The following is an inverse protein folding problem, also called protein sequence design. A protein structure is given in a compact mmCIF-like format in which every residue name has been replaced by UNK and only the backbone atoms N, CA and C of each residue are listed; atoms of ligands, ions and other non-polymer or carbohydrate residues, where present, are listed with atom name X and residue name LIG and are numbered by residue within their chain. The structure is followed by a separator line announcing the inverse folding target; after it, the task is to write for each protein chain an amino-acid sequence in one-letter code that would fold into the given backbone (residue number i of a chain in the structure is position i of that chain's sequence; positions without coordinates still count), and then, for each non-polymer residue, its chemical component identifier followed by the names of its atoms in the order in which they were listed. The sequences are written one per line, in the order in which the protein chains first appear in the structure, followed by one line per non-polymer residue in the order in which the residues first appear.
data_IF_462462094651
#
_entry.id   IF_462462094651
#
_cell.length_a   1.000
_cell.length_b   1.000
_cell.length_c   1.000
_cell.angle_alpha   90.00
_cell.angle_beta   90.00
_cell.angle_gamma   90.00
#
_symmetry.space_group_name_H-M   'P 1'
#
loop_
_entity.id
_entity.type
_entity.pdbx_description
1 polymer ?
#
# COMPACT_ATOMS: atom_id res chain seq x y z
N UNK A 1 21.11 0.82 -11.10
CA UNK A 1 20.64 2.04 -12.21
C UNK A 1 18.94 1.40 -12.68
N UNK A 2 19.25 0.29 -12.69
CA UNK A 2 17.97 -0.40 -13.24
C UNK A 2 17.10 -0.92 -12.21
N UNK A 3 17.46 -1.67 -11.38
CA UNK A 3 16.88 -1.95 -9.76
C UNK A 3 16.26 -1.17 -9.35
N UNK A 4 16.78 0.61 -9.72
CA UNK A 4 15.95 2.13 -8.69
C UNK A 4 14.68 2.42 -9.36
N UNK A 5 14.91 2.08 -10.99
CA UNK A 5 13.94 2.27 -11.67
C UNK A 5 12.94 1.41 -11.65
N UNK A 6 13.20 0.09 -11.54
CA UNK A 6 12.10 -1.20 -11.46
C UNK A 6 11.39 -1.22 -10.17
N UNK A 7 12.09 -0.61 -8.60
CA UNK A 7 11.33 -0.38 -7.84
C UNK A 7 10.91 0.85 -8.27
N UNK A 8 10.86 2.02 -8.34
CA UNK A 8 10.35 2.85 -8.82
C UNK A 8 9.31 3.03 -9.18
N UNK A 9 8.86 2.21 -10.42
CA UNK A 9 7.89 1.58 -11.56
C UNK A 9 6.78 0.90 -10.51
N UNK A 10 7.31 -0.25 -10.03
CA UNK A 10 6.47 -1.07 -8.95
C UNK A 10 5.84 0.00 -7.62
N UNK A 11 6.59 0.97 -7.22
CA UNK A 11 6.17 1.99 -6.02
C UNK A 11 5.12 2.62 -6.76
N UNK A 12 5.14 3.37 -7.98
CA UNK A 12 4.18 4.45 -9.02
C UNK A 12 3.05 3.20 -8.67
N UNK A 13 3.14 1.98 -9.13
CA UNK A 13 1.76 0.77 -9.31
C UNK A 13 1.25 0.96 -8.11
N UNK A 14 1.85 0.78 -6.97
CA UNK A 14 1.59 0.75 -5.86
C UNK A 14 0.57 2.36 -5.06
N UNK A 15 1.35 3.10 -5.54
CA UNK A 15 0.65 4.33 -5.23
C UNK A 15 -0.46 4.70 -5.54
N UNK A 16 -0.89 4.48 -7.19
CA UNK A 16 -2.10 4.27 -7.43
C UNK A 16 -3.06 3.81 -6.87
N UNK A 17 -3.00 2.09 -7.10
CA UNK A 17 -3.63 1.40 -6.07
C UNK A 17 -3.81 1.99 -4.63
N UNK A 18 -2.99 2.47 -3.74
CA UNK A 18 -3.42 3.63 -2.40
C UNK A 18 -3.94 4.67 -2.92
N UNK A 19 -4.18 5.66 -4.01
CA UNK A 19 -5.12 5.99 -4.37
C UNK A 19 -6.74 5.75 -4.71
N UNK A 20 -6.41 5.21 -5.29
CA UNK A 20 -7.90 4.29 -5.62
C UNK A 20 -8.49 3.80 -3.82
N UNK A 21 -7.60 3.02 -3.32
CA UNK A 21 -8.14 3.25 -1.92
C UNK A 21 -8.75 4.45 -1.50
N UNK A 22 -7.96 5.28 -1.35
CA UNK A 22 -8.29 6.52 -0.69
C UNK A 22 -9.26 7.40 -1.03
N UNK A 23 -9.43 7.30 -2.06
CA UNK A 23 -11.18 7.76 -3.21
C UNK A 23 -11.85 7.21 -2.90
N UNK A 24 -11.97 5.77 -2.88
CA UNK A 24 -12.98 4.76 -2.54
C UNK A 24 -13.62 4.80 -1.05
N UNK A 25 -12.06 4.93 0.22
CA UNK A 25 -12.72 5.08 1.13
C UNK A 25 -13.54 6.44 1.55
N UNK A 26 -13.39 7.29 0.88
CA UNK A 26 -14.19 9.02 1.15
C UNK A 26 -15.63 8.68 0.46
N UNK A 27 -15.58 8.13 -0.32
CA UNK A 27 -16.57 7.26 -1.28
C UNK A 27 -17.51 6.59 -0.61
N UNK A 28 -17.32 5.62 0.01
CA UNK A 28 -17.87 4.76 0.79
C UNK A 28 -18.79 5.23 2.23
N UNK A 29 -18.12 6.13 2.11
CA UNK A 29 -18.83 7.12 3.88
C UNK A 29 -20.11 7.47 3.18
N UNK A 30 -20.24 7.81 2.00
CA UNK A 30 -21.60 7.75 1.30
C UNK A 30 -22.54 7.30 1.20
N UNK A 31 -22.04 5.54 0.48
CA UNK A 31 -22.84 4.98 -0.27
C UNK A 31 -22.92 3.49 1.36
N UNK A 32 -24.13 2.68 0.99
CA UNK A 32 -24.42 1.19 1.28
C UNK A 32 -23.47 0.86 0.71
N UNK A 33 -22.63 -0.48 1.06
CA UNK A 33 -21.72 -1.07 0.72
C UNK A 33 -22.85 -2.29 -0.02
N UNK A 34 -21.81 -2.15 -1.57
CA UNK A 34 -22.22 -3.60 -2.29
C UNK A 34 -21.19 -4.57 -2.21
N UNK A 35 -21.98 -5.93 -2.33
CA UNK A 35 -20.46 -7.05 -2.50
C UNK A 35 -19.25 -6.84 -3.17
N UNK A 36 -19.71 -6.25 -4.22
CA UNK A 36 -18.43 -5.90 -5.47
C UNK A 36 -17.52 -5.50 -5.06
N UNK A 37 -17.76 -4.28 -4.19
CA UNK A 37 -16.83 -3.09 -3.85
C UNK A 37 -15.99 -3.75 -2.98
N UNK A 38 -16.64 -4.49 -2.00
CA UNK A 38 -16.18 -4.87 -0.51
C UNK A 38 -15.04 -6.05 -1.47
N UNK A 39 -15.34 -6.74 -2.69
CA UNK A 39 -14.19 -7.70 -3.18
C UNK A 39 -13.28 -6.96 -4.26
N UNK A 40 -13.71 -5.76 -4.64
CA UNK A 40 -12.64 -5.46 -5.31
C UNK A 40 -11.57 -4.76 -4.26
N UNK A 41 -11.97 -3.88 -3.03
CA UNK A 41 -10.98 -3.73 -2.11
C UNK A 41 -10.27 -4.65 -1.32
N UNK A 42 -11.02 -6.33 -1.07
CA UNK A 42 -9.70 -6.78 -0.51
C UNK A 42 -8.63 -7.40 -1.69
N UNK A 43 -9.28 -7.61 -3.17
CA UNK A 43 -8.07 -7.94 -4.86
C UNK A 43 -6.89 -6.13 -4.13
N UNK A 44 -7.43 -5.50 -4.29
CA UNK A 44 -6.70 -4.27 -4.18
C UNK A 44 -5.47 -4.65 -2.90
N UNK A 45 -6.13 -4.77 -1.51
CA UNK A 45 -5.36 -4.77 -0.62
C UNK A 45 -4.22 -6.07 -0.55
N UNK A 46 -4.53 -6.88 -1.38
CA UNK A 46 -3.76 -8.06 -1.49
C UNK A 46 -2.82 -7.63 -2.32
N UNK A 47 -2.91 -7.26 -3.49
CA UNK A 47 -2.19 -6.28 -4.62
C UNK A 47 -1.23 -5.48 -4.27
N UNK A 48 -1.75 -4.47 -3.78
CA UNK A 48 -0.81 -3.52 -2.67
C UNK A 48 0.37 -4.41 -1.59
N UNK A 49 -0.30 -5.67 -1.01
CA UNK A 49 0.78 -5.80 -0.23
C UNK A 49 1.74 -6.87 -0.84
N UNK A 50 1.44 -7.69 -1.73
CA UNK A 50 2.23 -8.31 -2.64
C UNK A 50 3.31 -7.35 -3.28
N UNK A 51 2.79 -6.47 -3.79
CA UNK A 51 3.94 -4.99 -4.21
C UNK A 51 4.94 -4.59 -3.27
N UNK A 52 4.72 -4.70 -2.27
CA UNK A 52 5.05 -3.94 -0.72
C UNK A 52 6.41 -5.42 -0.31
N UNK A 53 5.68 -6.39 -0.31
CA UNK A 53 6.70 -7.02 0.12
C UNK A 53 7.62 -7.54 -0.67
N UNK A 54 7.50 -7.33 -2.44
CA UNK A 54 8.28 -7.55 -3.21
C UNK A 54 9.90 -6.40 -3.24
N UNK A 55 9.01 -5.14 -3.05
CA UNK A 55 9.97 -4.42 -3.27
C UNK A 55 10.80 -4.08 -1.77
N UNK A 56 10.26 -4.56 -0.84
CA UNK A 56 10.97 -4.98 0.62
C UNK A 56 12.25 -6.15 0.62
N UNK A 57 11.79 -6.86 -0.37
CA UNK A 57 12.48 -8.29 -0.73
C UNK A 57 14.14 -7.77 -1.45
N UNK A 58 13.49 -6.94 -2.95
CA UNK A 58 14.46 -6.43 -3.66
C UNK A 58 15.37 -5.32 -2.79
N UNK A 59 15.05 -4.80 -1.24
CA UNK A 59 15.84 -3.73 -0.90
C UNK A 59 16.68 -4.29 -0.23
N UNK A 60 16.08 -5.66 0.38
CA UNK A 60 16.54 -6.14 1.72
C UNK A 60 17.77 -6.59 0.88
N UNK A 61 18.00 -7.41 -0.39
CA UNK A 61 18.81 -8.03 -0.98
C UNK A 61 19.88 -7.27 -1.69
N UNK A 62 19.46 -5.97 -1.75
CA UNK A 62 20.31 -5.33 -2.22
C UNK A 62 21.27 -4.33 -1.72
N UNK A 63 20.83 -3.83 -0.31
CA UNK A 63 21.25 -3.08 0.96
C UNK A 63 20.82 -3.56 1.98
N UNK A 64 21.52 -4.88 2.37
CA UNK A 64 20.93 -5.52 3.70
C UNK A 64 21.22 -4.94 4.99
N UNK A 65 20.67 -4.22 5.54
CA UNK A 65 21.01 -3.77 6.87
C UNK A 65 19.65 -3.78 7.94
N UNK A 66 20.13 -4.63 9.16
CA UNK A 66 19.20 -5.17 10.21
C UNK A 66 18.50 -3.59 10.74
N UNK A 67 19.45 -2.69 11.01
CA UNK A 67 18.51 -0.91 11.07
C UNK A 67 17.44 -0.72 10.28
N UNK A 68 17.51 -1.32 8.89
CA UNK A 68 16.26 -1.10 7.82
C UNK A 68 14.92 -1.78 7.86
N UNK A 69 15.03 -3.30 8.59
CA UNK A 69 14.05 -4.55 8.59
C UNK A 69 12.56 -3.38 9.28
N UNK A 70 12.36 -2.74 10.93
CA UNK A 70 11.67 -1.79 11.47
C UNK A 70 10.65 -1.51 10.41
N UNK A 71 11.32 -0.70 9.35
CA UNK A 71 10.58 0.15 8.48
C UNK A 71 9.92 -0.62 7.62
N UNK A 72 10.23 -1.97 7.06
CA UNK A 72 9.22 -2.72 6.39
C UNK A 72 8.44 -3.19 7.19
N UNK A 73 9.31 -4.10 8.31
CA UNK A 73 7.98 -4.50 9.33
C UNK A 73 6.87 -3.37 9.34
N UNK A 74 7.24 -2.07 9.87
CA UNK A 74 5.83 -1.08 10.19
C UNK A 74 5.25 -1.00 8.87
N UNK A 75 6.01 -0.60 7.71
CA UNK A 75 4.84 -0.20 6.25
C UNK A 75 3.95 -1.90 5.84
N UNK A 76 4.44 -3.01 6.37
CA UNK A 76 3.54 -3.97 5.95
C UNK A 76 2.75 -4.17 6.97
N UNK A 77 2.97 -3.66 8.24
CA UNK A 77 1.34 -3.81 9.27
C UNK A 77 0.55 -2.90 8.62
N UNK A 78 0.62 -1.56 8.19
CA UNK A 78 -0.12 -0.79 7.80
C UNK A 78 -0.97 -1.83 6.51
N UNK A 79 -0.18 -1.79 5.22
CA UNK A 79 -0.78 -2.76 4.68
C UNK A 79 -1.68 -4.10 5.01
N UNK A 80 -1.15 -4.87 5.98
CA UNK A 80 -1.86 -5.73 6.51
C UNK A 80 -3.25 -5.11 7.45
N UNK A 81 -3.44 -4.30 8.13
CA UNK A 81 -4.17 -3.55 8.75
C UNK A 81 -5.51 -3.28 7.91
N UNK A 82 -5.45 -2.75 6.74
CA UNK A 82 -5.83 -2.04 5.74
C UNK A 82 -6.71 -3.53 5.46
N UNK A 83 -6.08 -4.66 5.13
CA UNK A 83 -7.35 -5.82 4.81
C UNK A 83 -7.68 -6.57 5.90
N UNK A 84 -7.56 -6.18 7.28
CA UNK A 84 -8.32 -6.26 8.50
C UNK A 84 -9.51 -5.26 8.44
N UNK A 85 -9.43 -4.14 7.99
CA UNK A 85 -10.24 -2.99 7.97
C UNK A 85 -11.47 -3.72 7.28
N UNK A 86 -11.29 -3.95 5.66
CA UNK A 86 -11.77 -4.35 4.43
C UNK A 86 -12.34 -5.63 5.87
N UNK A 87 -12.13 -6.74 5.99
CA UNK A 87 -12.50 -8.21 6.09
C UNK A 87 -13.58 -8.37 7.84
N UNK A 88 -13.37 -6.79 8.11
CA UNK A 88 -14.26 -6.78 9.35
C UNK A 88 -14.92 -5.72 8.78
N UNK A 89 -15.19 -5.17 7.87
CA UNK A 89 -16.82 -4.04 7.23
C UNK A 89 -16.26 -2.84 7.89
N UNK A 90 -15.35 -2.16 8.04
CA UNK A 90 -14.69 -1.09 8.75
C UNK A 90 -14.22 -0.40 7.51
N UNK A 91 -13.72 -0.94 6.67
CA UNK A 91 -13.41 -0.55 5.39
C UNK A 91 -13.97 1.37 5.28
N UNK A 92 -15.32 1.13 5.65
CA UNK A 92 -16.52 3.10 5.26
C UNK A 92 -15.95 3.64 6.14
N UNK A 93 -15.86 3.30 7.29
CA UNK A 93 -15.55 4.21 8.55
C UNK A 93 -13.88 4.70 8.76
N UNK A 94 -12.87 3.78 8.47
CA UNK A 94 -11.43 4.25 8.08
C UNK A 94 -10.93 4.21 7.11
N UNK A 95 -11.17 4.03 5.78
CA UNK A 95 -10.87 3.38 4.23
C UNK A 95 -10.32 4.60 3.98
N UNK A 96 -10.90 5.96 4.22
CA UNK A 96 -10.01 7.42 4.15
C UNK A 96 -8.77 7.39 4.53
N UNK A 97 -9.08 7.34 5.53
CA UNK A 97 -7.45 7.95 6.35
C UNK A 97 -6.48 6.55 6.32
N UNK A 98 -7.56 5.12 6.28
CA UNK A 98 -5.97 4.27 6.18
C UNK A 98 -5.64 4.13 4.24
N UNK A 99 -6.40 4.90 3.43
CA UNK A 99 -5.77 5.07 1.94
C UNK A 99 -4.67 5.98 2.45
N UNK A 100 -4.92 7.34 3.07
CA UNK A 100 -3.57 8.54 3.41
C UNK A 100 -2.59 7.87 3.73
N UNK A 101 -2.47 6.90 4.83
CA UNK A 101 -1.23 6.48 5.47
C UNK A 101 -0.38 5.97 4.64
N UNK A 102 -1.16 5.23 3.58
CA UNK A 102 -0.59 4.26 2.89
C UNK A 102 0.27 5.24 1.62
N UNK A 103 -1.05 6.19 0.94
CA UNK A 103 -0.27 6.69 -0.06
C UNK A 103 1.21 7.96 0.31
N UNK A 104 0.77 8.15 1.72
CA UNK A 104 2.66 8.44 2.48
C UNK A 104 3.56 7.59 1.94
N UNK A 105 3.22 6.33 2.73
CA UNK A 105 4.32 5.41 2.74
C UNK A 105 4.83 5.15 1.08
N UNK A 106 3.77 4.84 0.34
CA UNK A 106 4.27 4.77 -1.50
C UNK A 106 4.56 5.70 -1.93
N UNK A 107 4.48 7.07 -1.48
CA UNK A 107 4.81 8.41 -1.60
C UNK A 107 6.67 8.52 -1.22
N UNK A 108 6.49 7.98 0.19
CA UNK A 108 8.16 7.94 0.10
C UNK A 108 8.83 6.85 -0.22
N UNK A 109 8.77 5.63 -0.37
CA UNK A 109 9.33 4.47 -1.57
C UNK A 109 9.55 4.78 -2.71
N UNK A 110 9.00 6.24 -3.64
CA UNK A 110 8.84 6.67 -4.54
C UNK A 110 10.23 7.43 -4.83
N UNK A 111 9.87 8.41 -4.18
CA UNK A 111 10.73 9.81 -3.60
C UNK A 111 12.49 8.85 -3.02
N UNK A 112 12.45 8.22 -2.46
CA UNK A 112 13.66 7.27 -1.44
C UNK A 112 14.64 6.73 -2.86
N UNK A 113 13.88 5.88 -4.06
CA UNK A 113 14.33 5.21 -4.81
C UNK A 113 14.34 5.92 -6.29
N UNK A 114 14.18 7.24 -6.73
CA UNK A 114 14.26 8.47 -7.64
C UNK A 114 15.79 8.10 -7.68
N UNK A 115 16.12 7.61 -9.11
CA UNK A 115 17.81 7.81 -9.56
C UNK A 115 17.54 9.56 -9.35
N UNK A 116 18.68 10.36 -8.65
CA UNK A 116 19.08 11.60 -8.77
C UNK A 116 20.17 11.54 -10.05
#
# INVERSE_FOLDING_TARGET
MLYTKIIAILASVGFVMALMTFIGGFRMVRRAEHMSESIMHRVNGYTTISLYVLIALICIGLYFDIRILPIWIFGFILHYFKLVLVKKKLAVRYGGYMGGLLLITWFVLIYAHLPK
#
